data_IF_991158852962
#
_entry.id   IF_991158852962
#
_cell.length_a   1.000
_cell.length_b   1.000
_cell.length_c   1.000
_cell.angle_alpha   90.00
_cell.angle_beta   90.00
_cell.angle_gamma   90.00
#
_symmetry.space_group_name_H-M   'P 1'
#
loop_
_entity.id
_entity.type
_entity.pdbx_description
1 polymer ?
#
# COMPACT_ATOMS: atom_id res chain seq x y z
N UNK A 1 8.97 -4.95 -33.83
CA UNK A 1 7.84 -4.25 -33.24
C UNK A 1 6.78 -5.50 -32.55
N UNK A 2 6.20 -6.39 -33.25
CA UNK A 2 5.29 -7.43 -32.64
C UNK A 2 5.82 -7.86 -31.05
N UNK A 3 7.22 -8.19 -31.14
CA UNK A 3 7.73 -8.38 -30.11
C UNK A 3 8.09 -7.42 -28.86
N UNK A 4 8.34 -5.77 -28.90
CA UNK A 4 8.35 -4.99 -28.43
C UNK A 4 6.86 -4.19 -27.70
N UNK A 5 5.60 -4.44 -28.67
CA UNK A 5 4.71 -4.48 -28.07
C UNK A 5 3.97 -5.32 -26.73
N UNK A 6 4.84 -6.42 -26.96
CA UNK A 6 4.06 -7.91 -26.23
C UNK A 6 5.06 -7.17 -24.54
N UNK A 7 6.32 -6.78 -24.65
CA UNK A 7 6.87 -6.39 -24.03
C UNK A 7 6.69 -5.31 -23.19
N UNK A 8 6.07 -3.98 -23.79
CA UNK A 8 5.23 -2.90 -23.66
C UNK A 8 4.05 -3.54 -22.36
N UNK A 9 3.38 -4.84 -23.31
CA UNK A 9 1.82 -5.01 -22.16
C UNK A 9 2.86 -5.36 -21.49
N UNK A 10 3.69 -6.18 -21.09
CA UNK A 10 4.11 -7.44 -19.80
C UNK A 10 4.70 -6.37 -18.68
N UNK A 11 5.21 -4.98 -18.99
CA UNK A 11 5.57 -3.93 -17.78
C UNK A 11 4.50 -3.62 -17.61
N UNK A 12 3.15 -2.73 -18.27
CA UNK A 12 2.02 -2.52 -17.85
C UNK A 12 1.16 -3.22 -16.94
N UNK A 13 1.12 -4.52 -17.41
CA UNK A 13 0.86 -5.63 -15.93
C UNK A 13 1.91 -5.61 -14.92
N UNK A 14 3.16 -5.50 -14.90
CA UNK A 14 3.71 -5.56 -13.82
C UNK A 14 3.45 -4.03 -13.07
N UNK A 15 3.65 -2.82 -13.51
CA UNK A 15 3.19 -2.00 -12.83
C UNK A 15 1.77 -1.71 -12.31
N UNK A 16 0.58 -2.24 -12.48
CA UNK A 16 -0.43 -2.62 -12.13
C UNK A 16 -0.46 -3.67 -11.41
N UNK A 17 0.02 -4.83 -11.14
CA UNK A 17 0.60 -5.89 -10.11
C UNK A 17 1.24 -5.17 -8.78
N UNK A 18 2.01 -4.14 -9.53
CA UNK A 18 2.84 -3.41 -8.14
C UNK A 18 2.19 -2.58 -7.45
N UNK A 19 1.13 -1.65 -8.06
CA UNK A 19 0.04 -0.45 -7.46
C UNK A 19 -0.91 -1.15 -7.06
N UNK A 20 -1.04 -2.33 -7.52
CA UNK A 20 -2.06 -3.63 -6.22
C UNK A 20 -1.48 -3.89 -5.14
N UNK A 21 -0.22 -3.86 -4.89
CA UNK A 21 0.45 -4.52 -3.86
C UNK A 21 0.44 -3.80 -2.67
N UNK A 22 0.62 -2.45 -3.29
CA UNK A 22 1.18 -0.90 -2.99
C UNK A 22 -0.14 -0.57 -1.90
N UNK A 23 -1.41 -0.68 -2.90
CA UNK A 23 -2.94 -0.81 -2.00
C UNK A 23 -2.96 -1.69 -1.00
N UNK A 24 -2.46 -2.89 -0.92
CA UNK A 24 -2.90 -3.59 0.23
C UNK A 24 -1.59 -3.26 1.33
N UNK A 25 -0.76 -3.13 0.92
CA UNK A 25 0.25 -2.30 2.19
C UNK A 25 -0.03 -1.30 2.70
N UNK A 26 -0.73 -0.27 1.86
CA UNK A 26 -1.42 0.83 2.38
C UNK A 26 -2.48 0.80 3.56
N UNK A 27 -3.40 -0.38 3.04
CA UNK A 27 -4.70 -0.95 3.54
C UNK A 27 -4.33 -1.38 5.26
N UNK A 28 -2.92 -2.42 5.23
CA UNK A 28 -2.03 -2.66 6.23
C UNK A 28 -2.08 -1.76 7.06
N UNK A 29 -1.13 -0.58 6.21
CA UNK A 29 -0.32 0.61 7.19
C UNK A 29 -1.60 1.31 7.85
N UNK A 30 -2.90 1.43 7.41
CA UNK A 30 -4.23 1.93 8.01
C UNK A 30 -4.21 1.16 9.22
N UNK A 31 -4.77 0.06 8.80
CA UNK A 31 -5.02 -1.22 9.86
C UNK A 31 -4.47 -1.02 11.27
N UNK A 32 -2.97 -1.21 11.04
CA UNK A 32 -2.17 -0.84 11.94
C UNK A 32 -1.82 0.33 12.83
N UNK A 33 -1.76 1.63 11.94
CA UNK A 33 -2.32 2.82 12.36
C UNK A 33 -3.48 2.84 13.72
N UNK A 34 -4.74 2.28 13.17
CA UNK A 34 -5.96 2.27 14.06
C UNK A 34 -5.76 1.51 15.29
N UNK A 35 -4.94 0.37 15.34
CA UNK A 35 -4.99 -0.64 15.92
C UNK A 35 -4.06 0.06 17.35
N UNK A 36 -2.92 0.91 17.17
CA UNK A 36 -2.10 1.76 17.55
C UNK A 36 -2.75 2.55 18.33
N UNK A 37 -3.45 3.12 17.84
CA UNK A 37 -4.61 4.27 18.20
C UNK A 37 -5.49 4.07 19.71
N UNK A 38 -5.86 2.84 18.90
CA UNK A 38 -7.01 1.73 20.47
C UNK A 38 -6.35 1.55 21.00
N UNK A 39 -4.94 0.89 20.47
CA UNK A 39 -3.97 0.48 21.80
C UNK A 39 -3.82 1.36 23.23
N UNK A 40 -3.49 2.66 22.64
CA UNK A 40 -3.13 3.51 23.14
C UNK A 40 -3.92 3.99 23.66
N UNK A 41 -4.88 4.31 23.45
CA UNK A 41 -6.28 4.89 24.22
C UNK A 41 -6.62 3.92 25.16
N UNK A 42 -6.47 2.60 25.19
CA UNK A 42 -7.08 1.79 25.89
C UNK A 42 -6.13 2.10 27.14
N UNK A 43 -4.59 1.46 26.99
CA UNK A 43 -3.91 2.02 27.96
C UNK A 43 -3.54 3.08 28.67
N UNK A 44 -3.81 4.40 28.00
CA UNK A 44 -4.07 5.65 28.70
C UNK A 44 -5.27 5.87 29.13
N UNK A 45 -6.45 5.16 28.86
CA UNK A 45 -7.53 5.01 29.88
C UNK A 45 -7.52 4.30 30.85
N UNK A 46 -6.63 2.64 30.70
CA UNK A 46 -6.31 2.24 31.94
C UNK A 46 -5.68 2.63 33.10
N UNK A 47 -3.91 3.09 32.56
CA UNK A 47 -3.33 4.14 33.70
C UNK A 47 -3.74 5.32 34.49
N UNK A 48 -5.13 5.93 33.66
CA UNK A 48 -5.68 6.92 34.28
C UNK A 48 -6.48 6.24 35.28
N UNK A 49 -7.51 5.18 35.13
CA UNK A 49 -8.29 4.78 36.05
C UNK A 49 -7.27 3.93 37.37
N UNK A 50 -6.19 3.61 37.05
CA UNK A 50 -5.09 2.96 37.97
C UNK A 50 -4.63 3.56 38.51
N UNK A 51 -4.08 4.95 38.16
CA UNK A 51 -3.47 6.36 39.27
C UNK A 51 -4.57 6.61 40.02
N UNK A 52 -5.93 6.73 39.68
CA UNK A 52 -7.03 7.14 40.46
C UNK A 52 -7.10 6.00 41.83
N UNK A 53 -6.89 4.67 40.99
CA UNK A 53 -7.26 3.52 42.32
C UNK A 53 -6.15 3.52 43.26
N UNK A 54 -4.70 3.91 42.56
CA UNK A 54 -3.40 4.03 43.37
C UNK A 54 -3.68 5.18 44.33
N UNK A 55 -4.44 6.23 44.45
CA UNK A 55 -4.44 7.14 44.93
C UNK A 55 -5.34 7.33 45.58
N UNK A 56 -6.70 6.74 45.58
CA UNK A 56 -7.63 6.32 46.84
C UNK A 56 -7.23 5.00 47.56
N UNK A 57 -6.69 4.13 47.48
CA UNK A 57 -5.77 3.50 48.32
C UNK A 57 -4.79 4.12 49.34
N UNK A 58 -4.23 4.64 48.78
CA UNK A 58 -3.51 5.73 49.50
C UNK A 58 -3.67 6.23 50.79
N UNK A 59 -5.01 7.06 50.37
CA UNK A 59 -6.18 8.40 51.49
C UNK A 59 -6.47 7.09 52.48
N UNK A 60 -6.89 5.75 51.72
CA UNK A 60 -7.30 4.71 52.35
C UNK A 60 -6.44 4.04 53.97
N UNK A 61 -5.40 3.99 53.21
CA UNK A 61 -3.98 3.70 54.27
C UNK A 61 -4.06 4.53 55.13
N UNK A 62 -4.02 6.10 54.94
CA UNK A 62 -3.46 7.02 56.12
C UNK A 62 -4.93 7.33 57.11
N UNK A 63 -6.05 6.72 56.45
CA UNK A 63 -6.90 6.89 57.13
C UNK A 63 -7.06 5.68 58.38
N UNK A 64 -6.79 4.60 57.61
CA UNK A 64 -6.38 3.24 58.57
C UNK A 64 -5.00 3.39 59.88
N UNK A 65 -4.15 4.28 59.26
CA UNK A 65 -2.86 4.54 59.82
C UNK A 65 -3.73 5.42 61.05
N UNK A 66 -3.84 6.24 60.72
CA UNK A 66 -5.00 7.56 61.93
C UNK A 66 -5.96 6.50 62.92
N UNK A 67 -6.76 6.04 62.68
CA UNK A 67 -7.74 4.89 63.06
C UNK A 67 -6.58 4.14 64.57
N UNK A 68 -5.78 3.43 63.88
CA UNK A 68 -5.13 2.59 64.09
C UNK A 68 -4.12 3.49 65.53
N UNK A 69 -3.47 4.45 65.68
CA UNK A 69 -3.23 5.22 66.39
C UNK A 69 -3.97 5.39 67.39
N UNK A 70 -5.11 6.01 67.01
CA UNK A 70 -6.32 6.36 68.22
C UNK A 70 -6.81 5.09 68.58
N UNK A 71 -7.03 4.10 68.11
CA UNK A 71 -6.97 2.85 68.72
C UNK A 71 -6.38 2.29 69.83
N UNK A 72 -4.61 2.56 69.64
CA UNK A 72 -3.65 2.28 70.72
C UNK A 72 -3.73 3.49 71.30
N UNK A 73 -3.98 4.85 71.30
CA UNK A 73 -3.83 5.53 72.22
C UNK A 73 -5.09 5.37 73.48
N UNK A 74 -6.32 5.12 72.78
CA UNK A 74 -7.34 4.43 73.92
C UNK A 74 -6.96 3.63 74.49
N UNK A 75 -6.64 2.21 74.18
CA UNK A 75 -6.79 1.36 74.51
C UNK A 75 -5.11 1.27 75.88
N UNK A 76 -4.33 1.79 75.62
CA UNK A 76 -2.96 2.57 76.11
C UNK A 76 -3.46 3.57 77.76
N UNK A 77 -4.56 4.12 77.38
CA UNK A 77 -5.04 5.06 78.85
C UNK A 77 -5.93 4.03 79.18
N UNK A 78 -6.45 2.81 78.91
CA UNK A 78 -7.12 1.72 80.04
C UNK A 78 -6.45 1.01 81.01
N UNK A 79 -6.43 1.29 82.56
CA UNK A 79 -5.79 0.74 83.56
C UNK A 79 -5.52 -1.25 83.18
N UNK A 80 -6.92 -0.91 82.68
CA UNK A 80 -7.08 -3.10 82.48
C UNK A 80 -6.28 -3.44 81.01
N UNK A 81 -5.90 -2.65 80.36
CA UNK A 81 -5.06 -2.80 78.90
C UNK A 81 -3.13 -3.28 79.49
N UNK A 82 -3.06 -2.82 80.38
CA UNK A 82 -1.61 -2.68 81.16
C UNK A 82 -1.50 -4.18 81.29
N UNK A 83 -2.24 -5.24 81.04
CA UNK A 83 -2.18 -6.86 82.08
C UNK A 83 -1.90 -7.32 80.22
N UNK A 84 -1.42 -8.46 80.18
CA UNK A 84 -0.71 -8.85 79.21
C UNK A 84 -1.87 -9.10 77.78
N UNK A 85 -2.75 -9.09 77.94
CA UNK A 85 -3.39 -9.20 76.80
C UNK A 85 -3.68 -7.73 76.36
N UNK A 86 -3.88 -6.73 76.82
CA UNK A 86 -3.57 -5.46 76.38
C UNK A 86 -2.27 -5.08 75.66
N UNK A 87 -1.18 -5.10 76.14
CA UNK A 87 -0.28 -5.19 75.66
C UNK A 87 0.07 -5.72 74.60
N UNK A 88 0.04 -7.45 74.30
CA UNK A 88 -0.44 -8.25 73.07
C UNK A 88 -1.05 -7.13 71.97
N UNK A 89 -2.17 -6.53 72.23
CA UNK A 89 -2.86 -6.19 71.40
C UNK A 89 -2.54 -4.68 70.58
N UNK A 90 -1.38 -3.92 71.97
CA UNK A 90 -0.80 -2.62 71.22
C UNK A 90 -0.19 -3.56 70.06
N UNK A 91 1.12 -4.37 70.29
CA UNK A 91 1.70 -4.75 69.93
C UNK A 91 1.08 -5.07 68.30
N UNK A 92 0.13 -5.84 68.69
CA UNK A 92 -0.44 -6.20 67.23
C UNK A 92 -0.90 -4.95 66.35
N UNK A 93 -1.74 -3.90 67.07
CA UNK A 93 -2.12 -2.46 66.67
C UNK A 93 -0.55 -1.92 65.92
N UNK A 94 0.29 -1.97 66.30
CA UNK A 94 1.71 -1.53 66.23
C UNK A 94 2.50 -2.00 64.67
N UNK A 95 2.33 -2.86 64.44
CA UNK A 95 2.76 -4.55 63.89
C UNK A 95 1.86 -4.07 62.44
N UNK A 96 0.39 -4.01 62.91
CA UNK A 96 -0.55 -3.23 61.79
C UNK A 96 -0.35 -1.95 60.84
N UNK A 97 -0.07 -0.97 61.85
CA UNK A 97 -0.08 0.11 61.62
C UNK A 97 1.43 0.00 60.61
N UNK A 98 2.67 -0.47 61.21
CA UNK A 98 3.63 -0.33 60.36
C UNK A 98 3.29 -1.18 58.86
N UNK A 99 2.56 -2.33 58.90
CA UNK A 99 2.19 -3.10 57.94
C UNK A 99 1.35 -1.94 56.60
N UNK A 100 0.97 -1.26 57.03
CA UNK A 100 0.00 -0.34 56.22
C UNK A 100 1.09 0.69 55.80
N UNK A 101 1.92 1.37 56.78
CA UNK A 101 3.09 2.02 56.44
C UNK A 101 3.79 1.58 54.94
N UNK A 102 4.30 0.35 55.43
CA UNK A 102 4.88 -0.40 53.81
C UNK A 102 4.01 0.00 53.07
N UNK A 103 2.65 -0.31 53.04
CA UNK A 103 1.50 -0.45 51.69
C UNK A 103 1.32 1.05 50.70
N UNK A 104 2.77 2.08 52.15
CA UNK A 104 2.52 3.14 51.93
C UNK A 104 3.50 3.72 50.27
N UNK A 105 4.44 2.52 49.75
CA UNK A 105 5.30 2.54 49.31
C UNK A 105 4.66 2.88 47.23
N UNK A 106 3.05 2.85 47.48
CA UNK A 106 2.69 3.68 46.17
C UNK A 106 2.96 4.35 45.36
N UNK A 107 3.83 5.09 46.07
CA UNK A 107 4.49 6.50 45.36
C UNK A 107 5.43 5.88 44.29
N UNK A 108 6.34 4.97 44.45
CA UNK A 108 7.27 4.50 43.35
C UNK A 108 6.18 4.08 41.84
N UNK A 109 5.08 3.01 42.34
CA UNK A 109 4.23 2.75 41.43
C UNK A 109 3.99 3.84 40.63
N UNK A 110 2.98 4.79 41.62
CA UNK A 110 2.60 6.26 40.54
C UNK A 110 3.60 7.39 40.24
N UNK A 111 5.10 6.87 40.42
CA UNK A 111 5.98 7.64 39.26
C UNK A 111 6.25 6.78 38.14
N UNK A 112 6.10 5.52 38.07
CA UNK A 112 6.46 4.42 37.45
C UNK A 112 5.67 4.45 36.33
N UNK A 113 4.15 4.42 36.91
CA UNK A 113 2.97 4.40 36.00
C UNK A 113 2.92 5.69 35.26
N UNK A 114 3.25 6.78 35.71
CA UNK A 114 3.37 8.75 35.09
C UNK A 114 4.60 7.98 33.97
N UNK A 115 5.59 7.84 34.41
CA UNK A 115 6.76 7.86 33.13
C UNK A 115 6.44 6.90 32.10
N UNK A 116 5.84 5.42 32.59
CA UNK A 116 5.86 4.68 31.32
C UNK A 116 4.65 5.17 30.40
N UNK A 117 3.28 5.68 31.11
CA UNK A 117 2.43 6.36 30.28
C UNK A 117 3.19 7.69 29.50
N UNK A 118 4.20 8.21 29.87
CA UNK A 118 4.68 9.65 28.96
C UNK A 118 5.53 8.77 28.04
N UNK A 119 6.25 7.82 28.37
CA UNK A 119 7.37 7.24 27.00
C UNK A 119 5.69 6.36 26.11
N UNK A 120 5.14 5.61 26.73
CA UNK A 120 4.19 5.13 25.77
C UNK A 120 3.21 5.69 24.70
N UNK A 121 2.59 7.33 25.37
CA UNK A 121 2.44 8.26 24.67
C UNK A 121 3.16 8.86 23.35
N UNK A 122 4.51 8.96 23.91
CA UNK A 122 5.77 9.66 22.99
C UNK A 122 5.91 8.73 21.93
N UNK A 123 6.15 7.17 22.51
CA UNK A 123 6.50 6.26 21.48
C UNK A 123 5.21 6.38 20.26
N UNK A 124 3.88 6.10 20.47
CA UNK A 124 2.65 6.23 20.10
C UNK A 124 2.65 7.23 19.11
N UNK A 125 3.36 8.69 19.53
CA UNK A 125 3.52 9.63 18.32
C UNK A 125 4.61 9.43 17.25
N UNK A 126 5.72 8.83 17.70
CA UNK A 126 6.85 8.68 16.64
C UNK A 126 6.19 7.39 16.10
N UNK A 127 5.91 6.53 16.14
CA UNK A 127 4.94 5.56 15.30
C UNK A 127 3.82 6.31 14.20
N UNK A 128 2.82 7.12 14.50
CA UNK A 128 2.31 7.56 14.10
C UNK A 128 2.70 8.28 12.75
N UNK A 129 3.96 8.92 13.05
CA UNK A 129 5.02 9.97 12.61
C UNK A 129 5.56 9.06 11.31
N UNK A 130 5.80 8.33 11.27
CA UNK A 130 6.61 7.26 10.80
C UNK A 130 5.76 6.53 9.80
N UNK A 131 4.64 5.95 10.58
CA UNK A 131 3.72 4.81 9.39
C UNK A 131 2.89 6.46 8.59
N UNK A 132 3.12 7.90 8.99
CA UNK A 132 2.41 8.72 7.92
C UNK A 132 3.09 9.20 6.88
N UNK A 133 5.23 9.17 7.39
CA UNK A 133 5.85 9.15 6.44
C UNK A 133 5.36 8.01 5.10
N UNK A 134 5.68 6.60 5.57
CA UNK A 134 5.24 5.31 4.61
C UNK A 134 4.14 5.69 4.02
N UNK A 135 3.42 6.24 4.59
CA UNK A 135 1.76 6.18 4.07
C UNK A 135 2.14 7.17 2.70
N UNK A 136 2.30 7.89 2.65
CA UNK A 136 3.02 9.28 1.96
C UNK A 136 3.63 8.50 0.62
N UNK A 137 4.34 7.70 1.12
CA UNK A 137 5.58 7.80 0.19
C UNK A 137 4.56 6.57 -0.73
N UNK A 138 4.16 5.52 0.08
CA UNK A 138 3.59 4.14 -0.93
C UNK A 138 2.85 5.09 -1.91
N UNK A 139 1.78 6.32 -1.31
CA UNK A 139 0.75 6.94 -2.24
C UNK A 139 1.63 7.42 -3.48
N UNK A 140 2.88 8.14 -3.13
CA UNK A 140 3.37 8.69 -4.21
C UNK A 140 4.25 7.29 -5.22
N UNK A 141 4.74 6.24 -4.62
CA UNK A 141 5.41 5.29 -5.47
C UNK A 141 3.63 4.68 -6.69
N UNK A 142 2.72 4.70 -5.63
CA UNK A 142 1.52 4.14 -6.22
C UNK A 142 0.90 5.04 -7.37
N UNK A 143 0.87 6.43 -6.93
CA UNK A 143 1.06 7.49 -8.40
C UNK A 143 1.87 7.59 -9.55
N UNK A 144 3.14 7.03 -8.65
CA UNK A 144 4.43 6.99 -10.08
C UNK A 144 4.11 5.38 -10.92
N UNK A 145 3.94 4.44 -10.14
CA UNK A 145 3.17 2.93 -10.99
C UNK A 145 2.45 3.40 -11.94
N UNK A 146 1.34 4.33 -11.38
CA UNK A 146 0.24 4.66 -12.35
C UNK A 146 0.20 5.52 -13.78
N UNK A 147 1.11 6.49 -13.45
CA UNK A 147 1.50 6.99 -14.64
C UNK A 147 2.57 6.28 -15.55
N UNK A 148 3.57 5.73 -14.92
CA UNK A 148 4.53 4.99 -15.65
C UNK A 148 3.90 3.56 -16.53
N UNK A 149 2.59 2.90 -15.94
CA UNK A 149 1.66 2.07 -16.76
C UNK A 149 1.37 2.75 -17.96
N UNK A 150 0.70 3.81 -17.70
CA UNK A 150 -0.74 4.87 -18.54
C UNK A 150 0.58 5.32 -19.68
N UNK A 151 2.07 5.73 -19.34
CA UNK A 151 2.79 5.42 -20.31
C UNK A 151 3.34 4.64 -21.24
N UNK A 152 3.54 3.74 -20.92
CA UNK A 152 3.87 2.64 -21.43
C UNK A 152 2.41 2.06 -22.33
N UNK A 153 1.12 1.95 -21.80
CA UNK A 153 0.38 1.65 -22.68
C UNK A 153 -0.29 2.37 -23.66
N UNK A 154 -0.07 3.83 -23.63
CA UNK A 154 0.31 4.69 -24.80
C UNK A 154 1.46 4.31 -25.85
N UNK A 155 2.39 3.97 -25.38
CA UNK A 155 3.40 4.01 -26.54
C UNK A 155 3.45 2.33 -27.47
N UNK A 156 2.89 1.34 -26.29
CA UNK A 156 2.18 0.13 -26.63
C UNK A 156 1.54 0.48 -27.91
N UNK A 157 0.34 1.42 -27.81
CA UNK A 157 -0.58 1.12 -28.46
C UNK A 157 -0.31 2.04 -29.78
N UNK A 158 1.00 3.37 -29.71
CA UNK A 158 1.97 3.76 -30.59
C UNK A 158 2.41 2.38 -31.80
N UNK A 159 2.89 1.72 -30.69
CA UNK A 159 3.35 0.21 -31.94
C UNK A 159 2.91 -0.72 -32.38
N UNK A 160 1.47 -0.67 -31.72
CA UNK A 160 0.44 -1.70 -32.20
C UNK A 160 -0.29 -1.17 -33.70
N UNK A 161 -0.56 0.34 -33.42
CA UNK A 161 -0.73 0.96 -34.67
C UNK A 161 0.09 1.35 -36.14
N UNK A 162 1.42 1.27 -35.46
CA UNK A 162 2.32 1.31 -36.81
C UNK A 162 2.23 -0.51 -37.29
N UNK A 163 2.61 -1.20 -36.55
CA UNK A 163 1.85 -2.86 -36.72
C UNK A 163 1.07 -2.75 -38.01
N UNK A 164 -0.24 -2.33 -37.67
CA UNK A 164 -1.04 -1.94 -38.09
C UNK A 164 -1.32 -1.86 -39.70
N UNK A 165 -0.12 -0.60 -39.56
CA UNK A 165 0.10 0.34 -40.66
C UNK A 165 0.82 -0.77 -41.65
N UNK A 166 2.06 -1.04 -40.71
CA UNK A 166 3.11 -1.82 -42.04
C UNK A 166 2.24 -3.11 -42.59
N UNK A 167 1.06 -3.50 -41.89
CA UNK A 167 0.29 -5.10 -42.46
C UNK A 167 -0.47 -4.50 -43.19
N UNK A 168 -1.18 -3.59 -43.18
CA UNK A 168 -2.16 -2.95 -43.97
C UNK A 168 -1.43 -2.36 -45.78
N UNK A 169 -0.09 -2.07 -45.53
CA UNK A 169 0.94 -1.60 -46.70
C UNK A 169 1.42 -2.63 -47.25
N UNK A 170 2.03 -3.57 -46.55
CA UNK A 170 2.47 -4.99 -46.84
C UNK A 170 1.12 -6.24 -48.16
N UNK A 171 -0.04 -6.01 -47.28
CA UNK A 171 -1.55 -6.10 -47.74
C UNK A 171 -1.67 -5.73 -49.06
N UNK A 172 -1.26 -4.35 -49.35
CA UNK A 172 -2.25 -3.59 -50.42
C UNK A 172 -0.51 -3.81 -51.19
N UNK A 173 0.34 -3.92 -50.80
CA UNK A 173 1.81 -4.56 -52.13
C UNK A 173 1.20 -5.71 -52.49
N UNK A 174 1.42 -6.69 -51.78
CA UNK A 174 0.55 -7.95 -52.18
C UNK A 174 -0.52 -7.78 -53.05
N UNK A 175 -1.87 -7.24 -53.05
CA UNK A 175 -2.84 -7.07 -54.07
C UNK A 175 -2.40 -6.79 -55.29
N UNK A 176 -1.43 -5.42 -55.15
CA UNK A 176 -0.82 -4.84 -56.58
C UNK A 176 -0.01 -5.91 -57.18
N UNK A 177 0.73 -6.44 -56.36
CA UNK A 177 1.80 -7.11 -57.05
C UNK A 177 1.84 -8.49 -57.31
N UNK A 178 -0.22 -8.95 -56.60
CA UNK A 178 -0.68 -10.23 -57.02
C UNK A 178 -0.95 -10.08 -58.88
N UNK A 179 -0.71 -12.04 -59.74
CA UNK A 179 -0.23 -12.11 -61.05
C UNK A 179 -1.27 -11.48 -61.71
N UNK A 180 -1.79 -10.10 -62.11
CA UNK A 180 -1.89 -9.39 -63.09
C UNK A 180 -0.59 -9.23 -64.24
N UNK A 181 0.76 -9.53 -64.28
CA UNK A 181 1.70 -9.61 -65.10
C UNK A 181 1.92 -10.85 -65.74
N UNK A 182 1.08 -12.44 -65.51
CA UNK A 182 0.97 -12.80 -66.37
C UNK A 182 -0.25 -12.98 -67.43
N UNK A 183 -1.09 -11.87 -67.04
CA UNK A 183 -2.34 -11.77 -68.20
C UNK A 183 -1.23 -10.35 -68.83
N UNK A 184 -1.44 -9.56 -68.21
CA UNK A 184 -0.46 -8.15 -68.99
C UNK A 184 0.53 -8.73 -69.88
N UNK A 185 2.08 -9.67 -69.58
CA UNK A 185 2.87 -10.48 -70.55
C UNK A 185 2.29 -11.15 -71.54
N UNK A 186 0.73 -11.83 -71.23
CA UNK A 186 0.13 -12.32 -72.84
C UNK A 186 -0.29 -11.29 -73.31
N UNK A 187 -0.93 -10.16 -72.55
CA UNK A 187 -1.26 -9.15 -73.49
C UNK A 187 -0.38 -8.43 -74.37
N UNK A 188 1.28 -8.44 -73.79
CA UNK A 188 2.25 -7.46 -74.59
C UNK A 188 2.85 -8.89 -75.36
N UNK A 189 2.90 -9.79 -74.76
CA UNK A 189 3.44 -11.01 -75.69
C UNK A 189 2.50 -11.06 -77.41
N UNK A 190 1.31 -11.06 -77.27
CA UNK A 190 0.06 -10.74 -78.33
C UNK A 190 0.16 -9.47 -78.78
N UNK A 191 0.43 -8.57 -78.17
CA UNK A 191 0.34 -7.15 -78.98
C UNK A 191 2.00 -7.50 -79.93
N UNK A 192 3.32 -8.00 -79.48
CA UNK A 192 4.38 -7.78 -79.82
C UNK A 192 4.60 -8.70 -81.48
N UNK A 193 3.98 -10.18 -81.04
CA UNK A 193 3.54 -10.71 -82.27
C UNK A 193 2.63 -10.25 -83.42
N UNK A 194 1.57 -9.47 -83.31
CA UNK A 194 0.57 -8.94 -84.31
C UNK A 194 1.59 -7.70 -84.77
N UNK A 195 2.76 -6.71 -84.13
CA UNK A 195 3.59 -5.90 -84.25
C UNK A 195 4.56 -6.78 -85.55
N UNK A 196 5.18 -7.61 -85.38
CA UNK A 196 5.98 -8.32 -85.89
C UNK A 196 5.30 -8.88 -87.21
N UNK A 197 3.65 -9.42 -87.29
CA UNK A 197 2.96 -9.87 -88.16
C UNK A 197 2.99 -8.52 -89.38
N UNK A 198 2.39 -7.57 -88.85
CA UNK A 198 1.98 -6.43 -89.20
C UNK A 198 3.36 -6.20 -90.12
N UNK A 199 4.67 -5.15 -88.97
CA UNK A 199 5.86 -5.20 -89.64
C UNK A 199 6.03 -5.82 -91.17
N UNK A 200 6.10 -7.41 -90.81
CA UNK A 200 6.26 -8.55 -92.18
C UNK A 200 5.35 -8.56 -93.22
N UNK A 201 3.95 -8.30 -92.92
CA UNK A 201 3.05 -8.05 -93.49
C UNK A 201 3.16 -6.13 -94.98
N UNK A 202 3.58 -5.67 -94.15
CA UNK A 202 3.85 -4.24 -94.77
C UNK A 202 5.20 -4.83 -95.59
N UNK A 203 6.58 -5.67 -95.20
CA UNK A 203 7.41 -5.53 -96.06
C UNK A 203 7.58 -6.45 -97.34
N UNK A 204 6.11 -7.25 -97.12
CA UNK A 204 5.54 -8.34 -97.84
C UNK A 204 4.53 -7.88 -98.75
N UNK A 205 4.26 -6.28 -98.52
CA UNK A 205 3.22 -5.37 -99.76
C UNK A 205 2.22 -6.22 -99.42
N UNK A 206 1.60 -6.37 -98.66
CA UNK A 206 0.10 -6.62 -97.91
C UNK A 206 -0.67 -5.78 -97.23
N UNK A 207 -1.82 -5.30 -97.12
CA UNK A 207 -2.49 -4.31 -96.50
C UNK A 207 -2.29 -5.31 -95.08
N UNK A 208 -1.84 -3.75 -93.88
CA UNK A 208 -2.08 -4.62 -92.94
C UNK A 208 -3.52 -4.36 -92.16
N UNK A 209 -4.09 -5.43 -91.38
CA UNK A 209 -5.03 -5.62 -91.01
C UNK A 209 -5.48 -4.68 -89.59
N UNK A 210 -6.01 -3.29 -90.14
CA UNK A 210 -6.15 -2.15 -88.83
C UNK A 210 -6.73 -0.95 -89.97
N UNK A 211 -6.11 -0.64 -90.94
CA UNK A 211 -5.97 0.69 -91.59
C UNK A 211 -7.53 0.06 -92.84
N UNK A 212 -8.35 0.13 -92.47
CA UNK A 212 -9.83 0.88 -93.51
C UNK A 212 -9.30 2.07 -93.53
N UNK A 213 -8.64 2.09 -94.94
CA UNK A 213 -8.35 3.63 -95.58
C UNK A 213 -9.88 3.60 -96.04
N UNK A 214 -10.40 4.85 -95.50
CA UNK A 214 -11.09 5.87 -95.62
C UNK A 214 -10.93 6.35 -96.96
N UNK A 215 -11.04 5.99 -98.14
CA UNK A 215 -10.68 6.75 -99.43
C UNK A 215 -11.80 8.32 -99.44
#
# INVERSE_FOLDING_TARGET
VAAAARELGAEADAHAEAGSQIAEDLARINSTVSLIQDAAAQLSGGASKERVQLMGRKKDVAIAAKILTQAIAIVSEIPAAHGPQGQQAITAMEAAKSAFASARSSQGMLAELKTASLALASRTNQSMLDFGRERSHLEYARESHATQRDQTLEIKRSYDSQLQDAHDFLHKLDTQCAPHTAALEQRERKAEIRALSDARDTLEGKAIRGQAVTA
#
